data_IF_504970994861
#
_entry.id   IF_504970994861
#
_cell.length_a   1.000
_cell.length_b   1.000
_cell.length_c   1.000
_cell.angle_alpha   90.00
_cell.angle_beta   90.00
_cell.angle_gamma   90.00
#
_symmetry.space_group_name_H-M   'P 1'
#
loop_
_entity.id
_entity.type
_entity.pdbx_description
1 polymer ?
#
# COMPACT_ATOMS: atom_id res chain seq x y z
N UNK A 1 -1.78 9.24 12.74
CA UNK A 1 -2.35 8.77 11.31
C UNK A 1 -1.55 7.63 10.39
N UNK A 2 -0.85 8.18 9.88
CA UNK A 2 0.61 7.34 8.94
C UNK A 2 1.10 6.30 9.69
N UNK A 3 2.09 6.49 11.20
CA UNK A 3 2.15 5.26 11.63
C UNK A 3 1.09 4.03 12.15
N UNK A 4 -0.33 4.63 12.62
CA UNK A 4 -1.52 3.58 12.46
C UNK A 4 -1.37 3.07 11.57
N UNK A 5 -1.76 3.53 10.27
CA UNK A 5 -1.36 3.08 8.90
C UNK A 5 -0.44 2.13 8.52
N UNK A 6 0.69 2.13 9.19
CA UNK A 6 1.87 1.20 9.25
C UNK A 6 1.61 -0.09 10.14
N UNK A 7 1.11 0.61 11.21
CA UNK A 7 0.38 -0.73 12.22
C UNK A 7 -0.09 -1.63 11.60
N UNK A 8 -1.41 -1.44 11.58
CA UNK A 8 -2.71 -2.07 11.05
C UNK A 8 -1.91 -2.72 9.49
N UNK A 9 -1.57 -1.96 8.58
CA UNK A 9 -1.04 -2.48 7.68
C UNK A 9 0.18 -3.83 8.27
N UNK A 10 1.26 -3.85 8.48
CA UNK A 10 2.44 -4.39 9.38
C UNK A 10 1.42 -5.24 9.82
N UNK A 11 0.49 -5.26 10.71
CA UNK A 11 -0.68 -6.40 11.24
C UNK A 11 -1.52 -7.27 10.13
N UNK A 12 -1.36 -7.28 9.49
CA UNK A 12 -2.17 -7.65 8.23
C UNK A 12 -0.93 -8.43 7.56
N UNK A 13 0.44 -8.01 7.06
CA UNK A 13 1.16 -8.36 6.38
C UNK A 13 1.96 -9.41 7.00
N UNK A 14 1.87 -9.36 8.32
CA UNK A 14 2.36 -10.65 8.93
C UNK A 14 1.07 -11.93 9.04
N UNK A 15 0.20 -11.46 9.21
CA UNK A 15 -1.19 -12.58 8.66
C UNK A 15 -1.21 -13.09 7.44
N UNK A 16 -0.69 -12.61 5.82
CA UNK A 16 -0.51 -13.04 4.94
C UNK A 16 1.07 -13.83 4.69
N UNK A 17 1.53 -13.70 5.00
CA UNK A 17 3.21 -13.88 4.84
C UNK A 17 2.90 -15.42 4.82
N UNK A 18 3.16 -15.86 5.36
CA UNK A 18 2.80 -17.79 4.91
C UNK A 18 2.32 -18.13 3.39
N UNK A 19 1.78 -17.21 2.32
CA UNK A 19 1.80 -17.20 0.91
C UNK A 19 2.19 -16.78 0.40
N UNK A 20 3.33 -16.45 0.88
CA UNK A 20 4.42 -15.85 0.16
C UNK A 20 5.78 -16.46 0.24
N UNK A 21 6.67 -17.38 -1.01
CA UNK A 21 7.24 -18.00 -0.76
C UNK A 21 8.64 -17.49 -0.21
N UNK A 22 9.25 -16.13 -0.52
CA UNK A 22 10.03 -15.74 -0.06
C UNK A 22 9.51 -14.30 1.07
N UNK A 23 9.91 -14.04 2.43
CA UNK A 23 10.39 -13.21 3.33
C UNK A 23 9.57 -12.06 2.37
N UNK A 24 10.87 -11.28 1.27
CA UNK A 24 10.88 -9.88 1.02
C UNK A 24 9.48 -9.60 -0.04
N UNK A 25 8.73 -11.05 -0.23
CA UNK A 25 7.58 -10.51 -1.28
C UNK A 25 6.48 -10.03 -0.15
N UNK A 26 6.47 -10.43 0.96
CA UNK A 26 5.62 -9.98 2.04
C UNK A 26 6.30 -9.16 3.36
N UNK A 27 7.46 -8.14 2.97
CA UNK A 27 8.19 -7.49 3.83
C UNK A 27 7.17 -6.41 4.60
N UNK A 28 7.63 -6.50 5.92
CA UNK A 28 6.31 -5.39 6.80
C UNK A 28 7.04 -3.86 5.97
N UNK A 29 6.03 -2.84 6.23
CA UNK A 29 6.35 -1.60 6.23
C UNK A 29 6.48 -0.57 7.28
N UNK A 30 7.47 0.73 6.68
CA UNK A 30 7.92 1.61 7.27
C UNK A 30 7.17 2.44 7.36
N UNK A 31 7.29 3.81 8.34
CA UNK A 31 6.64 5.09 8.13
C UNK A 31 7.17 6.24 6.47
N UNK A 32 8.93 6.05 6.52
CA UNK A 32 8.83 6.40 5.32
C UNK A 32 8.66 5.64 4.09
N UNK A 33 8.69 4.33 3.78
CA UNK A 33 7.96 3.86 3.01
C UNK A 33 6.28 3.96 3.00
N UNK A 34 5.54 4.36 3.85
CA UNK A 34 4.46 4.32 3.94
C UNK A 34 4.07 6.11 2.98
N UNK A 35 4.62 7.15 3.77
CA UNK A 35 4.97 8.33 3.08
C UNK A 35 5.28 8.93 1.62
N UNK A 36 6.12 7.62 1.20
CA UNK A 36 6.94 7.54 -0.42
C UNK A 36 5.40 6.53 -0.97
N UNK A 37 4.97 5.89 -0.25
CA UNK A 37 3.68 5.18 -1.28
C UNK A 37 2.65 6.10 -1.48
N UNK A 38 2.17 6.89 -0.38
CA UNK A 38 1.23 7.88 -0.52
C UNK A 38 1.96 9.47 -1.39
N UNK A 39 3.10 9.64 -1.38
CA UNK A 39 3.55 10.49 -2.40
C UNK A 39 3.30 9.63 -3.72
N UNK A 40 3.66 8.40 -4.14
CA UNK A 40 3.17 8.12 -5.77
C UNK A 40 1.82 8.73 -5.77
N UNK A 41 1.09 8.52 -4.60
CA UNK A 41 -0.35 8.39 -5.17
C UNK A 41 -0.78 9.99 -5.60
N UNK A 42 -0.26 10.56 -4.48
CA UNK A 42 -0.36 11.79 -4.98
C UNK A 42 0.22 12.95 -6.11
N UNK A 43 1.46 11.97 -6.74
CA UNK A 43 1.94 12.51 -8.31
C UNK A 43 1.17 11.65 -9.47
N UNK A 44 0.70 10.30 -8.77
CA UNK A 44 -0.29 9.77 -10.19
C UNK A 44 -1.90 10.88 -10.16
N UNK A 45 -2.63 11.43 -9.12
CA UNK A 45 -3.55 12.21 -9.37
C UNK A 45 -3.09 13.77 -10.38
N UNK A 46 -1.57 13.70 -9.68
CA UNK A 46 -1.39 15.20 -10.55
C UNK A 46 -0.92 15.47 -12.16
N UNK A 47 -0.55 13.83 -12.65
CA UNK A 47 -0.83 13.55 -14.14
C UNK A 47 -1.83 13.15 -14.37
N UNK A 48 -3.37 13.05 -13.62
CA UNK A 48 -4.17 12.74 -13.97
C UNK A 48 -4.47 11.26 -14.48
N UNK A 49 -3.26 10.69 -14.00
CA UNK A 49 -3.43 8.87 -14.38
C UNK A 49 -3.90 8.06 -13.50
N UNK A 50 -5.22 8.26 -13.04
CA UNK A 50 -6.29 7.67 -12.67
C UNK A 50 -6.92 6.42 -13.30
N UNK A 51 -6.60 6.33 -14.75
CA UNK A 51 -7.33 5.17 -15.42
C UNK A 51 -6.16 4.63 -16.27
N UNK A 52 -4.82 5.02 -15.98
CA UNK A 52 -3.73 4.31 -16.60
C UNK A 52 -3.61 3.34 -16.28
N UNK A 53 -3.15 2.55 -16.72
CA UNK A 53 -2.50 0.78 -15.96
C UNK A 53 -1.41 1.71 -15.20
N UNK A 54 -1.43 1.16 -14.07
CA UNK A 54 0.12 1.79 -13.00
C UNK A 54 1.45 1.00 -13.47
N UNK A 55 1.01 0.43 -14.01
CA UNK A 55 2.79 -0.40 -14.50
C UNK A 55 3.28 0.61 -15.12
N UNK A 56 2.63 1.40 -16.37
CA UNK A 56 3.25 2.35 -17.09
C UNK A 56 3.64 3.01 -16.62
N UNK A 57 3.47 3.74 -16.08
CA UNK A 57 4.14 4.94 -14.95
C UNK A 57 5.29 4.50 -14.55
N UNK A 58 5.70 3.32 -14.61
CA UNK A 58 7.27 2.56 -14.13
C UNK A 58 7.71 2.50 -15.76
N UNK A 59 7.20 2.84 -16.69
CA UNK A 59 7.87 2.47 -18.09
C UNK A 59 8.94 2.56 -18.44
N UNK A 60 10.22 2.03 -18.89
CA UNK A 60 11.35 2.43 -19.40
C UNK A 60 11.97 2.86 -20.62
N UNK A 61 11.16 2.44 -21.36
CA UNK A 61 11.20 3.17 -22.80
C UNK A 61 10.70 4.25 -23.66
N UNK A 62 11.04 5.49 -22.04
CA UNK A 62 10.20 7.07 -22.23
C UNK A 62 9.09 7.63 -21.99
N UNK A 63 8.13 6.14 -21.88
CA UNK A 63 6.64 6.94 -21.78
C UNK A 63 6.67 7.13 -20.42
N UNK A 64 7.32 6.21 -19.34
CA UNK A 64 6.99 6.37 -17.53
C UNK A 64 7.50 7.95 -17.17
N UNK A 65 7.66 7.71 -16.11
CA UNK A 65 7.39 9.20 -14.99
C UNK A 65 8.36 8.72 -13.98
N UNK A 66 9.72 9.09 -14.20
CA UNK A 66 10.75 8.88 -13.75
C UNK A 66 10.72 8.94 -12.27
N UNK A 67 10.43 9.52 -11.25
CA UNK A 67 10.32 9.70 -10.16
C UNK A 67 9.26 8.49 -9.28
N UNK A 68 8.59 7.53 -10.34
CA UNK A 68 8.04 6.61 -10.06
C UNK A 68 8.90 5.07 -9.19
N UNK A 69 10.33 4.83 -10.36
CA UNK A 69 10.89 4.12 -10.66
C UNK A 69 12.42 3.92 -9.51
N UNK A 70 12.06 5.79 -9.19
CA UNK A 70 13.10 6.24 -8.36
C UNK A 70 13.06 5.85 -6.90
N UNK A 71 11.79 5.92 -6.44
CA UNK A 71 10.79 6.10 -5.50
C UNK A 71 10.96 4.57 -4.96
N UNK A 72 9.99 3.74 -5.50
CA UNK A 72 9.95 2.51 -5.03
C UNK A 72 9.54 1.50 -6.35
N UNK A 73 10.21 -0.11 -6.53
CA UNK A 73 9.51 -0.64 -7.42
C UNK A 73 8.27 -1.24 -7.40
N UNK A 74 7.62 -0.94 -8.65
CA UNK A 74 5.97 -1.18 -9.09
C UNK A 74 5.77 -2.31 -9.00
N UNK A 75 6.27 -3.82 -8.10
CA UNK A 75 5.51 -4.73 -7.45
C UNK A 75 5.73 -4.11 -5.90
N UNK A 76 6.24 -3.54 -5.60
CA UNK A 76 6.31 -3.15 -3.87
C UNK A 76 5.22 -1.85 -4.07
N UNK A 77 4.83 -1.21 -4.78
CA UNK A 77 3.72 -0.26 -5.11
C UNK A 77 2.43 -1.06 -4.95
N UNK A 78 2.57 -2.00 -5.78
CA UNK A 78 1.32 -2.72 -5.54
C UNK A 78 0.81 -3.89 -4.94
N UNK A 79 1.93 -4.11 -3.97
CA UNK A 79 1.69 -4.93 -3.08
C UNK A 79 1.36 -4.23 -1.97
N UNK A 80 2.16 -2.88 -1.57
CA UNK A 80 1.22 -1.84 -0.80
C UNK A 80 -0.18 -1.53 -0.72
N UNK A 81 -0.54 -1.23 -2.31
CA UNK A 81 -1.66 -0.47 -2.92
C UNK A 81 -2.87 -2.11 -2.46
N UNK A 82 -2.17 -3.33 -2.39
CA UNK A 82 -3.50 -4.24 -2.57
C UNK A 82 -3.86 -4.63 -0.80
N UNK A 83 -2.60 -4.38 -0.04
CA UNK A 83 -2.51 -4.93 1.35
C UNK A 83 -2.76 -3.96 2.29
N UNK A 84 -2.34 -2.44 2.18
CA UNK A 84 -2.78 -1.53 3.24
C UNK A 84 -4.12 -1.77 3.81
N UNK A 85 -3.88 -1.43 4.99
CA UNK A 85 -5.24 -1.69 5.92
C UNK A 85 -5.41 -0.10 7.07
N UNK A 86 -6.75 -0.18 7.40
CA UNK A 86 -6.67 1.33 8.03
C UNK A 86 -7.23 0.85 9.28
N UNK A 87 -7.65 -0.57 9.82
CA UNK A 87 -8.00 -1.07 10.80
C UNK A 87 -6.80 -2.00 11.56
N UNK A 88 -7.28 -2.74 12.83
CA UNK A 88 -6.55 -3.46 13.34
C UNK A 88 -7.70 -5.20 13.27
N UNK A 89 -7.24 -5.85 12.33
CA UNK A 89 -7.91 -6.69 12.01
C UNK A 89 -8.27 -7.72 13.27
N UNK A 90 -7.72 -7.95 14.13
CA UNK A 90 -7.93 -8.59 15.74
C UNK A 90 -9.03 -8.09 16.29
N UNK A 91 -9.66 -6.92 16.32
CA UNK A 91 -10.36 -6.39 17.16
C UNK A 91 -11.85 -6.18 16.29
N UNK A 92 -11.82 -6.24 15.00
CA UNK A 92 -12.60 -5.81 14.14
C UNK A 92 -13.88 -6.77 14.32
N UNK A 93 -13.75 -8.44 14.67
CA UNK A 93 -15.16 -8.97 14.83
C UNK A 93 -15.90 -8.16 16.11
N UNK A 94 -15.37 -7.94 17.48
CA UNK A 94 -15.96 -7.51 18.33
C UNK A 94 -16.81 -6.10 18.31
N UNK A 95 -16.06 -5.24 17.06
CA UNK A 95 -16.26 -3.55 17.02
C UNK A 95 -17.28 -3.78 15.76
N UNK A 96 -17.49 -4.43 14.83
CA UNK A 96 -18.47 -4.63 13.59
C UNK A 96 -20.21 -4.82 14.20
N UNK A 97 -20.24 -5.55 15.49
CA UNK A 97 -21.70 -5.36 16.15
C UNK A 97 -22.26 -3.73 15.95
N UNK A 98 -21.34 -2.67 16.49
CA UNK A 98 -21.83 -2.09 16.88
C UNK A 98 -21.46 -0.56 15.41
N UNK A 99 -20.70 -1.05 14.71
CA UNK A 99 -20.23 0.39 14.00
C UNK A 99 -19.67 -0.41 12.84
N UNK A 100 -20.83 -0.07 11.29
CA UNK A 100 -20.72 -0.75 9.89
C UNK A 100 -19.06 -0.69 9.48
N UNK A 101 -18.67 0.70 9.90
CA UNK A 101 -17.55 1.34 8.92
C UNK A 101 -16.50 1.50 9.84
N UNK A 102 -16.26 0.38 11.00
CA UNK A 102 -14.95 0.15 11.33
C UNK A 102 -14.03 0.03 10.40
N UNK A 103 -13.47 -0.75 9.27
CA UNK A 103 -12.36 -0.90 8.59
C UNK A 103 -11.90 0.31 8.19
N UNK A 104 -12.48 1.35 8.26
CA UNK A 104 -12.34 2.50 7.77
C UNK A 104 -12.26 3.82 8.46
N UNK A 105 -12.76 3.85 9.84
CA UNK A 105 -13.08 4.74 10.80
C UNK A 105 -12.02 5.32 11.64
#
# INVERSE_FOLDING_TARGET
MVRDLVNCTNIHIASISEHFSRERDAKSTTEAEMKAFIGLLYICGVHKSSHVNITDLWATDGTGIEIFRTTMQSERFLFLLRYIRFDVIRDRQSRKDTDKLVPIR
#
